data_IF_932587004403
#
_entry.id   IF_932587004403
#
_cell.length_a   1.000
_cell.length_b   1.000
_cell.length_c   1.000
_cell.angle_alpha   90.00
_cell.angle_beta   90.00
_cell.angle_gamma   90.00
#
_symmetry.space_group_name_H-M   'P 1'
#
loop_
_entity.id
_entity.type
_entity.pdbx_description
1 polymer ?
#
# COMPACT_ATOMS: atom_id res chain seq x y z
N UNK A 1 5.72 8.11 4.49
CA UNK A 1 4.54 8.10 4.14
C UNK A 1 4.24 6.61 3.50
N UNK A 2 3.37 6.03 3.84
CA UNK A 2 2.67 4.84 3.88
C UNK A 2 1.18 4.90 3.48
N UNK A 3 0.60 4.51 2.38
CA UNK A 3 -0.65 4.48 1.78
C UNK A 3 -1.22 2.87 1.93
N UNK A 4 -2.05 3.05 2.90
CA UNK A 4 -2.67 1.65 3.06
C UNK A 4 -4.53 1.27 2.27
N UNK A 5 -4.79 0.57 1.10
CA UNK A 5 -6.06 0.97 0.73
C UNK A 5 -6.40 -0.62 0.94
N UNK A 6 -7.58 -0.86 1.48
CA UNK A 6 -8.74 -1.79 1.77
C UNK A 6 -10.11 -1.52 0.77
N UNK A 7 -9.75 -2.31 -0.95
CA UNK A 7 -10.98 -1.48 -1.65
C UNK A 7 -12.47 -2.52 -1.47
N UNK A 8 -12.09 -3.50 -0.76
CA UNK A 8 -13.36 -4.56 -0.20
C UNK A 8 -14.28 -3.58 0.59
N UNK A 9 -13.54 -2.93 1.60
CA UNK A 9 -14.13 -2.18 2.84
C UNK A 9 -14.12 -1.03 2.29
N UNK A 10 -13.89 -0.36 1.32
CA UNK A 10 -13.66 1.38 0.98
C UNK A 10 -12.74 2.10 2.23
N UNK A 11 -11.86 1.04 3.07
CA UNK A 11 -11.19 2.06 3.77
C UNK A 11 -9.83 1.79 3.58
N UNK A 12 -9.15 3.22 3.93
CA UNK A 12 -8.18 3.61 4.02
C UNK A 12 -7.07 3.76 4.99
N UNK A 13 -5.60 4.05 5.29
CA UNK A 13 -5.20 4.42 6.10
C UNK A 13 -3.47 4.84 5.76
N UNK A 14 -3.46 6.03 6.16
CA UNK A 14 -2.09 6.87 5.73
C UNK A 14 -1.50 6.77 7.04
N UNK A 15 -0.39 6.48 6.90
CA UNK A 15 1.09 6.44 7.79
C UNK A 15 1.68 7.64 7.61
N UNK A 16 2.37 8.37 8.50
CA UNK A 16 3.02 9.27 8.33
C UNK A 16 4.54 8.69 9.01
N UNK A 17 5.40 8.62 8.28
CA UNK A 17 6.88 8.38 8.12
C UNK A 17 7.56 9.62 7.73
N UNK A 18 9.19 9.77 8.01
CA UNK A 18 9.77 10.43 8.16
C UNK A 18 10.48 10.12 6.67
N UNK A 19 10.55 8.74 6.95
CA UNK A 19 11.04 8.09 5.59
C UNK A 19 10.21 6.88 5.15
N UNK A 20 10.95 6.56 3.83
CA UNK A 20 10.44 4.98 3.39
C UNK A 20 11.56 3.78 3.60
N UNK A 21 11.88 3.85 5.05
CA UNK A 21 12.92 2.60 5.29
C UNK A 21 12.26 1.27 5.17
N UNK A 22 13.16 0.30 5.37
CA UNK A 22 12.89 -1.11 5.86
C UNK A 22 12.54 -0.92 7.01
N UNK A 23 12.88 -0.12 8.43
CA UNK A 23 12.21 -0.40 9.60
C UNK A 23 10.81 0.66 9.29
N UNK A 24 10.48 1.55 8.74
CA UNK A 24 9.55 2.09 9.06
C UNK A 24 8.40 1.24 7.82
N UNK A 25 8.62 0.42 7.09
CA UNK A 25 8.05 -0.64 6.27
C UNK A 25 7.30 -1.71 6.94
N UNK A 26 8.63 -1.95 7.99
CA UNK A 26 8.24 -2.78 9.03
C UNK A 26 7.11 -3.07 10.04
N UNK A 27 7.26 -1.77 10.08
CA UNK A 27 6.39 -1.15 11.37
C UNK A 27 5.10 -1.01 11.18
N UNK A 28 4.68 -0.62 9.74
CA UNK A 28 3.60 -0.41 9.51
C UNK A 28 3.13 -1.87 9.34
N UNK A 29 4.03 -3.09 8.74
CA UNK A 29 3.01 -4.37 8.52
C UNK A 29 2.83 -4.67 9.59
N UNK A 30 3.36 -4.41 11.17
CA UNK A 30 3.40 -4.42 12.19
C UNK A 30 1.71 -3.89 13.01
N UNK A 31 1.98 -2.86 12.44
CA UNK A 31 0.26 -2.04 12.88
C UNK A 31 -0.74 -2.88 12.02
N UNK A 32 -0.40 -3.11 10.98
CA UNK A 32 -1.40 -3.59 9.69
C UNK A 32 -1.73 -5.17 10.77
N UNK A 33 -1.18 -5.82 11.15
CA UNK A 33 -1.28 -7.02 11.94
C UNK A 33 -1.90 -6.51 12.98
N UNK A 34 -1.39 -6.35 14.07
CA UNK A 34 -1.59 -5.98 15.05
C UNK A 34 -2.49 -4.63 15.58
N UNK A 35 -3.33 -3.96 14.51
CA UNK A 35 -4.14 -2.68 15.29
C UNK A 35 -5.02 -2.81 14.26
N UNK A 36 -4.68 -2.84 12.75
CA UNK A 36 -6.14 -2.63 11.81
C UNK A 36 -6.67 -3.83 11.47
N UNK A 37 -5.83 -4.93 11.66
CA UNK A 37 -6.27 -6.31 11.37
C UNK A 37 -6.18 -7.60 12.23
N UNK A 38 -6.41 -6.76 13.79
CA UNK A 38 -6.07 -8.13 14.75
C UNK A 38 -6.51 -9.49 14.84
N UNK A 39 -7.47 -9.41 14.03
CA UNK A 39 -8.69 -10.96 14.69
C UNK A 39 -8.37 -11.34 12.38
N UNK A 40 -7.41 -10.97 11.70
CA UNK A 40 -7.47 -11.57 10.43
C UNK A 40 -6.37 -13.05 10.57
N UNK A 41 -6.48 -13.96 10.16
CA UNK A 41 -5.70 -15.31 10.27
C UNK A 41 -4.81 -14.93 8.80
N UNK A 42 -4.89 -14.18 7.90
CA UNK A 42 -4.45 -13.91 6.79
C UNK A 42 -4.67 -12.68 6.26
N UNK A 43 -3.75 -11.94 5.87
CA UNK A 43 -3.64 -10.73 5.09
C UNK A 43 -3.55 -10.64 4.00
N UNK A 44 -3.69 -10.40 2.60
CA UNK A 44 -3.00 -9.92 1.04
C UNK A 44 -2.59 -8.93 1.03
N UNK A 45 -1.47 -8.77 0.87
CA UNK A 45 -0.70 -7.52 1.03
C UNK A 45 -0.39 -7.26 -0.63
N UNK A 46 -0.74 -6.33 -1.43
CA UNK A 46 -0.14 -5.96 -2.80
C UNK A 46 0.62 -4.85 -3.08
N UNK A 47 1.56 -4.93 -3.01
CA UNK A 47 2.58 -3.67 -2.65
C UNK A 47 3.27 -3.89 -4.20
N UNK A 48 4.14 -2.46 -4.32
CA UNK A 48 5.48 -2.27 -5.13
C UNK A 48 6.47 -3.28 -4.87
N UNK A 49 7.46 -3.96 -6.15
CA UNK A 49 8.37 -4.71 -5.60
C UNK A 49 9.62 -3.57 -5.31
N UNK A 50 9.72 -3.00 -4.26
CA UNK A 50 10.54 -1.88 -3.73
C UNK A 50 12.12 -2.85 -2.84
N UNK A 51 12.77 -2.63 -2.87
CA UNK A 51 14.12 -3.73 -2.16
C UNK A 51 13.72 -3.45 -0.87
N UNK A 52 12.78 -2.55 -0.15
CA UNK A 52 12.57 -2.16 1.12
C UNK A 52 11.62 -2.70 1.54
N UNK A 53 10.41 -3.35 0.80
CA UNK A 53 8.82 -4.14 1.24
C UNK A 53 9.68 -5.55 0.81
N UNK A 54 10.07 -5.83 1.90
CA UNK A 54 10.42 -7.75 1.84
C UNK A 54 10.36 -7.99 3.41
N UNK A 55 10.36 -9.63 3.40
CA UNK A 55 10.20 -10.04 4.53
C UNK A 55 11.41 -9.71 5.77
N UNK A 56 12.71 -9.62 4.90
CA UNK A 56 14.00 -9.54 5.72
C UNK A 56 13.63 -8.35 6.25
N UNK A 57 12.97 -7.14 5.66
CA UNK A 57 12.93 -5.90 6.66
C UNK A 57 11.86 -6.15 8.01
N UNK A 58 11.60 -7.16 8.02
CA UNK A 58 11.14 -7.21 9.74
C UNK A 58 12.04 -8.01 10.13
N UNK A 59 12.68 -9.16 10.31
CA UNK A 59 13.90 -9.56 10.19
C UNK A 59 15.15 -8.77 10.99
N UNK A 60 15.08 -7.72 10.05
CA UNK A 60 16.04 -6.68 10.50
C UNK A 60 15.67 -5.80 11.32
N UNK A 61 14.33 -5.40 11.59
CA UNK A 61 13.76 -4.68 12.91
C UNK A 61 13.12 -4.89 13.98
N UNK A 62 12.87 -6.50 13.88
CA UNK A 62 12.09 -7.29 15.15
C UNK A 62 12.91 -8.10 15.41
N UNK A 63 13.10 -8.48 16.73
CA UNK A 63 13.66 -10.08 16.88
C UNK A 63 12.77 -11.31 16.21
N UNK A 64 13.94 -11.78 16.10
CA UNK A 64 13.16 -13.34 15.20
C UNK A 64 12.12 -13.66 15.23
N UNK A 65 11.61 -13.89 16.71
CA UNK A 65 10.31 -14.78 16.72
C UNK A 65 9.07 -13.40 16.49
N UNK A 66 9.20 -12.13 17.05
CA UNK A 66 8.39 -11.38 16.51
C UNK A 66 8.40 -10.85 15.09
N UNK A 67 8.99 -10.86 14.17
CA UNK A 67 9.40 -10.99 12.75
C UNK A 67 8.38 -12.21 12.05
N UNK A 68 8.40 -13.48 12.99
CA UNK A 68 7.90 -14.67 12.39
C UNK A 68 6.54 -14.75 12.91
N UNK A 69 6.30 -14.24 13.90
CA UNK A 69 5.07 -13.62 14.31
C UNK A 69 3.87 -12.78 13.22
N UNK A 70 4.23 -11.59 13.14
CA UNK A 70 4.08 -10.82 12.03
C UNK A 70 4.00 -11.57 10.65
N UNK A 71 4.67 -12.04 10.16
CA UNK A 71 4.70 -12.85 8.58
C UNK A 71 4.27 -14.18 8.50
N UNK A 72 3.53 -14.38 9.66
CA UNK A 72 2.43 -15.82 9.49
C UNK A 72 1.16 -15.08 9.01
N UNK A 73 0.57 -13.70 9.59
CA UNK A 73 -0.15 -13.26 9.08
C UNK A 73 -0.38 -12.54 7.52
N UNK A 74 0.89 -13.02 6.81
CA UNK A 74 0.80 -11.94 5.95
C UNK A 74 1.28 -12.50 5.00
N UNK A 75 0.38 -12.52 3.19
CA UNK A 75 0.67 -12.80 2.47
C UNK A 75 0.78 -11.70 1.39
N UNK A 76 2.38 -11.70 0.79
CA UNK A 76 2.93 -10.92 0.06
C UNK A 76 2.66 -11.19 -1.15
N UNK A 77 1.98 -9.78 -2.60
CA UNK A 77 1.72 -10.27 -3.44
C UNK A 77 2.82 -8.75 -4.13
N UNK A 78 3.73 -9.17 -5.23
CA UNK A 78 4.49 -8.03 -5.36
C UNK A 78 4.02 -7.84 -6.92
N UNK A 79 3.75 -6.45 -7.36
CA UNK A 79 3.31 -5.94 -8.79
C UNK A 79 4.63 -6.32 -9.50
N UNK A 80 4.30 -7.07 -11.08
CA UNK A 80 5.29 -6.75 -11.95
C UNK A 80 6.39 -5.48 -11.66
N UNK A 81 7.35 -5.67 -12.30
CA UNK A 81 8.55 -4.34 -12.92
C UNK A 81 7.73 -3.65 -13.48
N UNK A 82 8.22 -2.32 -13.23
CA UNK A 82 7.47 -1.64 -14.48
C UNK A 82 5.69 -1.36 -14.58
N UNK A 83 5.09 -1.98 -14.07
CA UNK A 83 3.42 -2.49 -13.77
C UNK A 83 3.15 -1.95 -12.42
N UNK A 84 3.39 -1.26 -11.58
CA UNK A 84 2.58 -0.58 -10.54
C UNK A 84 1.38 -0.08 -10.72
N UNK A 85 1.41 0.17 -11.84
CA UNK A 85 -0.22 0.84 -11.84
C UNK A 85 -1.61 -0.23 -11.95
N UNK A 86 -0.51 -1.44 -11.39
CA UNK A 86 -1.90 -2.50 -11.53
C UNK A 86 -2.06 -2.59 -9.94
N UNK A 87 -1.08 -1.59 -9.11
CA UNK A 87 -1.73 -0.87 -7.79
C UNK A 87 -2.88 -0.32 -7.71
N UNK A 88 -3.64 -0.63 -7.17
CA UNK A 88 -5.01 0.58 -6.88
C UNK A 88 -4.58 1.52 -6.07
N UNK A 89 -3.88 1.52 -4.83
CA UNK A 89 -3.65 2.16 -4.15
C UNK A 89 -2.43 3.58 -4.41
N UNK A 90 -2.13 3.34 -6.33
CA UNK A 90 -1.15 4.52 -7.00
C UNK A 90 -2.57 5.62 -7.29
N UNK A 91 -3.66 4.87 -7.67
CA UNK A 91 -5.19 5.87 -7.68
C UNK A 91 -5.27 6.70 -6.39
N UNK A 92 -5.69 6.11 -5.40
CA UNK A 92 -5.86 6.88 -4.25
C UNK A 92 -4.67 7.62 -3.77
N UNK A 93 -3.46 7.50 -3.96
CA UNK A 93 -2.06 7.89 -3.85
C UNK A 93 -2.25 9.35 -4.59
N UNK A 94 -2.81 9.40 -6.22
CA UNK A 94 -2.99 10.23 -6.58
C UNK A 94 -3.97 11.52 -6.39
N UNK A 95 -5.14 10.79 -5.51
CA UNK A 95 -6.18 11.89 -5.02
C UNK A 95 -5.68 12.31 -3.42
N UNK A 96 -5.11 11.38 -2.91
CA UNK A 96 -4.57 12.01 -1.88
C UNK A 96 -3.36 13.58 -2.04
N UNK A 97 -2.99 12.87 -2.94
CA UNK A 97 -2.09 14.03 -3.61
C UNK A 97 -3.28 15.95 -4.20
N UNK A 98 -3.68 15.39 -4.80
CA UNK A 98 -4.33 16.37 -5.23
C UNK A 98 -5.65 17.13 -4.41
N UNK A 99 -6.20 16.51 -3.34
CA UNK A 99 -6.48 16.99 -2.55
C UNK A 99 -6.68 17.22 -0.93
N UNK A 100 -5.26 17.11 -0.85
CA UNK A 100 -4.42 17.47 0.71
C UNK A 100 -2.91 17.59 0.28
N UNK A 101 -2.00 17.42 -0.98
CA UNK A 101 -1.11 17.42 -1.14
C UNK A 101 0.00 18.54 -2.22
N UNK A 102 -1.25 19.09 -1.95
CA UNK A 102 -1.33 19.85 -3.60
C UNK A 102 -0.63 21.30 -3.40
N UNK A 103 -0.01 21.45 -1.94
CA UNK A 103 0.31 23.10 -1.00
C UNK A 103 1.44 22.49 -0.70
N UNK A 104 2.36 23.18 -0.72
CA UNK A 104 3.48 22.74 0.10
C UNK A 104 2.86 22.87 1.94
N UNK A 105 3.45 22.06 2.96
CA UNK A 105 3.12 21.89 4.08
C UNK A 105 4.78 21.31 4.70
N UNK A 106 5.17 22.12 5.20
CA UNK A 106 6.56 22.38 5.64
C UNK A 106 6.48 22.17 7.64
N UNK A 107 5.41 21.84 8.04
CA UNK A 107 5.73 21.64 9.15
C UNK A 107 4.73 20.00 9.66
N UNK A 108 6.03 18.88 10.21
CA UNK A 108 4.79 17.89 10.23
C UNK A 108 3.99 17.41 10.72
N UNK A 109 3.87 17.78 12.10
CA UNK A 109 2.19 18.32 12.73
C UNK A 109 1.10 18.71 12.31
N UNK A 110 1.11 19.79 11.23
CA UNK A 110 0.06 19.76 9.80
C UNK A 110 0.05 18.93 9.13
N UNK A 111 1.08 18.32 8.34
CA UNK A 111 1.05 17.53 7.76
C UNK A 111 0.18 16.40 7.97
N UNK A 112 0.87 16.10 9.67
CA UNK A 112 -0.56 14.47 9.99
C UNK A 112 -1.83 14.83 10.35
N UNK A 113 -2.14 16.53 10.69
CA UNK A 113 -3.27 16.90 11.34
C UNK A 113 -3.99 16.81 9.59
N UNK A 114 -3.70 17.36 8.98
CA UNK A 114 -4.50 17.25 7.06
C UNK A 114 -4.94 15.87 6.80
N UNK A 115 -3.47 15.19 6.49
CA UNK A 115 -3.81 13.88 6.28
C UNK A 115 -4.80 13.21 7.11
N UNK A 116 -4.68 13.40 8.25
CA UNK A 116 -5.70 12.46 9.41
C UNK A 116 -7.84 13.00 9.13
N UNK A 117 -7.50 14.16 9.13
CA UNK A 117 -8.65 14.70 8.48
C UNK A 117 -9.26 14.37 7.51
N UNK A 118 -8.00 14.40 5.95
CA UNK A 118 -8.52 13.53 5.00
C UNK A 118 -9.09 11.94 4.93
N UNK A 119 -8.25 11.33 5.60
CA UNK A 119 -8.56 10.03 5.99
C UNK A 119 -10.09 9.76 6.39
N UNK A 120 -10.22 10.39 7.45
CA UNK A 120 -11.42 10.22 7.88
C UNK A 120 -12.56 10.78 7.52
N UNK A 121 -12.73 11.82 6.70
CA UNK A 121 -13.36 11.75 5.86
C UNK A 121 -13.93 11.27 4.72
N UNK A 122 -12.47 10.93 4.14
CA UNK A 122 -12.96 9.67 2.83
C UNK A 122 -13.70 7.99 3.64
N UNK A 123 -12.78 7.57 4.60
CA UNK A 123 -13.25 6.64 5.03
C UNK A 123 -14.85 6.86 5.24
N UNK A 124 -15.69 8.11 6.10
CA UNK A 124 -16.89 8.16 6.34
C UNK A 124 -17.37 8.30 5.34
N UNK A 125 -17.53 8.53 4.13
CA UNK A 125 -18.02 8.75 3.10
C UNK A 125 -18.06 7.38 2.37
N UNK A 126 -17.43 6.04 2.38
CA UNK A 126 -17.21 4.88 1.75
C UNK A 126 -16.54 5.25 0.53
N UNK A 127 -15.51 6.60 -0.05
CA UNK A 127 -15.03 6.65 -1.56
C UNK A 127 -14.55 5.30 -1.96
N UNK A 128 -14.47 5.14 -2.92
CA UNK A 128 -14.28 3.92 -3.54
C UNK A 128 -13.80 4.54 -4.79
N UNK A 129 -12.36 3.19 -4.90
CA UNK A 129 -11.68 3.58 -6.32
C UNK A 129 -12.48 3.23 -7.45
N UNK A 130 -12.58 3.76 -8.83
CA UNK A 130 -13.30 3.56 -9.54
C UNK A 130 -12.12 2.32 -10.66
N UNK A 131 -11.68 1.27 -10.26
CA UNK A 131 -11.04 0.41 -11.15
C UNK A 131 -11.54 0.04 -12.84
N UNK A 132 -10.75 1.36 -13.45
CA UNK A 132 -11.22 0.60 -15.03
C UNK A 132 -10.48 -0.06 -15.87
N UNK A 133 -9.45 -0.56 -15.08
CA UNK A 133 -8.39 -2.11 -16.07
C UNK A 133 -9.37 -3.35 -15.72
N UNK A 134 -9.43 -3.52 -16.65
CA UNK A 134 -10.36 -5.14 -16.84
C UNK A 134 -8.76 -5.67 -16.89
N UNK A 135 -9.20 -7.38 -17.34
CA UNK A 135 -7.91 -8.20 -17.71
C UNK A 135 -7.68 -7.98 -18.96
N UNK A 136 -8.30 -7.87 -20.11
CA UNK A 136 -7.75 -7.31 -21.65
C UNK A 136 -7.65 -6.20 -21.81
N UNK A 137 -7.48 -5.12 -20.82
CA UNK A 137 -6.99 -3.60 -20.79
C UNK A 137 -5.28 -4.06 -20.23
N UNK A 138 -5.47 -4.68 -19.21
CA UNK A 138 -4.40 -4.81 -18.66
C UNK A 138 -3.15 -5.99 -19.20
N UNK A 139 -3.85 -6.85 -19.81
CA UNK A 139 -3.05 -7.24 -20.93
C UNK A 139 -2.53 -7.32 -22.27
N UNK A 140 -2.99 -6.02 -22.57
CA UNK A 140 -2.85 -5.05 -23.51
C UNK A 140 -1.35 -3.96 -23.24
N UNK A 141 -1.68 -3.63 -22.14
CA UNK A 141 -0.63 -2.54 -21.11
C UNK A 141 0.42 -3.47 -20.63
N UNK A 142 0.64 -4.67 -20.76
CA UNK A 142 1.22 -5.81 -20.23
C UNK A 142 2.26 -6.42 -21.31
N UNK A 143 1.80 -6.15 -22.61
CA UNK A 143 2.13 -6.87 -23.91
C UNK A 143 3.17 -5.45 -24.69
N UNK A 144 2.90 -4.63 -24.04
CA UNK A 144 4.44 -3.36 -24.21
C UNK A 144 5.52 -3.74 -23.88
N UNK A 145 5.47 -4.39 -22.14
CA UNK A 145 6.58 -4.19 -21.40
C UNK A 145 7.00 -5.94 -21.49
N UNK A 146 6.01 -7.00 -21.51
CA UNK A 146 6.41 -7.91 -21.72
C UNK A 146 5.76 -9.02 -22.66
N UNK A 147 6.39 -8.64 -24.02
CA UNK A 147 5.86 -9.39 -25.34
C UNK A 147 5.62 -10.75 -25.17
N UNK A 148 6.08 -11.43 -24.56
CA UNK A 148 5.64 -12.73 -24.56
C UNK A 148 4.65 -13.40 -23.84
N UNK A 149 4.50 -12.85 -22.52
CA UNK A 149 2.83 -12.62 -22.35
C UNK A 149 1.39 -12.96 -23.30
N UNK A 150 1.78 -11.98 -24.13
CA UNK A 150 0.68 -11.77 -24.97
C UNK A 150 0.64 -13.37 -25.82
N UNK A 151 1.08 -14.32 -26.13
CA UNK A 151 1.59 -15.20 -27.15
C UNK A 151 1.08 -16.49 -26.13
N UNK A 152 0.99 -16.40 -24.56
CA UNK A 152 0.64 -17.46 -24.61
C UNK A 152 -1.05 -17.70 -23.56
N UNK A 153 -2.19 -16.66 -24.49
CA UNK A 153 -3.17 -17.15 -23.77
C UNK A 153 -4.26 -17.09 -25.61
#
# INVERSE_FOLDING_TARGET
>A
MFVILDAHRSWRHVKVTDQRTAQDFAACMRDLTDIHYPDADQIRVVMDNLSTHTAGALYDTFPAPEAHRILQHLEFHYTPKHASWLNMVEIEIGVLRSQCLDRRISEREVLHTEVAAWQRQRNASGARIKWKFTTQKARQKLSRAYPNIAKES
#
